data_IF_124398451146
#
_entry.id   IF_124398451146
#
_cell.length_a   1.000
_cell.length_b   1.000
_cell.length_c   1.000
_cell.angle_alpha   90.00
_cell.angle_beta   90.00
_cell.angle_gamma   90.00
#
_symmetry.space_group_name_H-M   'P 1'
#
loop_
_entity.id
_entity.type
_entity.pdbx_description
1 polymer ?
#
# COMPACT_ATOMS: atom_id res chain seq x y z
N UNK A 1 15.03 -31.56 -30.64
CA UNK A 1 13.21 -31.71 -30.46
C UNK A 1 13.60 -30.18 -29.55
N UNK A 2 12.66 -29.25 -30.27
CA UNK A 2 12.25 -27.68 -30.38
C UNK A 2 11.49 -28.43 -28.75
N UNK A 3 12.18 -27.17 -27.80
CA UNK A 3 11.13 -26.91 -26.92
C UNK A 3 10.37 -25.87 -27.03
N UNK A 4 8.82 -26.45 -27.24
CA UNK A 4 7.84 -25.62 -27.21
C UNK A 4 7.94 -24.93 -26.14
N UNK A 5 7.93 -23.19 -26.33
CA UNK A 5 7.99 -22.01 -25.85
C UNK A 5 6.75 -22.24 -24.70
N UNK A 6 6.91 -21.78 -23.43
CA UNK A 6 6.34 -22.10 -22.56
C UNK A 6 4.66 -21.38 -22.80
N UNK A 7 3.09 -21.77 -23.01
CA UNK A 7 2.57 -22.03 -24.04
C UNK A 7 1.37 -20.69 -22.73
N UNK A 8 1.34 -20.97 -21.61
CA UNK A 8 0.88 -19.67 -20.56
C UNK A 8 2.04 -19.55 -19.75
N UNK A 9 2.47 -18.57 -19.44
CA UNK A 9 2.95 -18.07 -18.99
C UNK A 9 2.49 -17.53 -17.59
N UNK A 10 1.60 -16.95 -17.51
CA UNK A 10 1.00 -16.57 -16.12
C UNK A 10 0.54 -17.77 -15.47
N UNK A 11 -0.13 -19.14 -16.19
CA UNK A 11 -0.41 -20.10 -15.27
C UNK A 11 0.95 -20.64 -14.45
N UNK A 12 1.90 -21.33 -15.39
CA UNK A 12 3.50 -21.80 -14.88
C UNK A 12 4.07 -20.13 -14.13
N UNK A 13 3.50 -19.21 -13.71
CA UNK A 13 4.17 -18.26 -12.85
C UNK A 13 3.38 -18.69 -10.99
N UNK A 14 1.90 -18.56 -11.68
CA UNK A 14 1.06 -18.46 -10.18
C UNK A 14 0.81 -20.34 -9.72
N UNK A 15 1.22 -21.52 -10.51
CA UNK A 15 1.38 -22.74 -10.21
C UNK A 15 2.46 -22.54 -9.27
N UNK A 16 3.77 -21.77 -9.62
CA UNK A 16 4.80 -21.95 -9.33
C UNK A 16 4.68 -20.79 -7.55
N UNK A 17 3.83 -20.24 -7.81
CA UNK A 17 3.51 -19.48 -6.34
C UNK A 17 2.70 -20.20 -5.31
N UNK A 18 1.95 -20.85 -5.90
CA UNK A 18 0.66 -21.93 -5.33
C UNK A 18 2.09 -22.98 -4.51
N UNK A 19 2.92 -23.57 -5.19
CA UNK A 19 4.02 -24.16 -4.76
C UNK A 19 4.72 -23.71 -3.42
N UNK A 20 4.70 -22.36 -3.39
CA UNK A 20 5.73 -21.44 -2.36
C UNK A 20 7.22 -22.42 -1.64
N UNK A 21 7.40 -22.37 -0.81
CA UNK A 21 8.01 -23.62 -0.22
C UNK A 21 8.34 -24.67 -0.25
N UNK A 22 7.21 -25.63 -0.72
CA UNK A 22 7.56 -26.78 -1.01
C UNK A 22 8.10 -27.31 -1.50
N UNK A 23 8.20 -28.83 -1.81
CA UNK A 23 9.59 -29.62 -2.60
C UNK A 23 8.31 -30.06 -3.69
N UNK A 24 8.43 -30.29 -5.34
CA UNK A 24 8.28 -30.63 -6.15
C UNK A 24 7.37 -31.98 -5.49
N UNK A 25 7.42 -33.03 -4.85
CA UNK A 25 6.99 -34.34 -4.19
C UNK A 25 5.83 -34.03 -3.28
N UNK A 26 6.39 -32.64 -2.32
CA UNK A 26 5.08 -32.49 -1.14
C UNK A 26 4.22 -32.17 -1.91
N UNK A 27 4.40 -30.83 -3.11
CA UNK A 27 3.31 -30.23 -3.94
C UNK A 27 2.64 -31.34 -4.62
N UNK A 28 3.17 -32.51 -5.26
CA UNK A 28 2.93 -32.94 -5.86
C UNK A 28 1.73 -33.89 -5.03
N UNK A 29 2.51 -34.38 -3.51
CA UNK A 29 1.44 -35.69 -2.77
C UNK A 29 0.19 -34.43 -2.48
N UNK A 30 0.46 -33.26 -2.05
CA UNK A 30 -0.61 -32.16 -1.50
C UNK A 30 -1.61 -32.07 -2.54
N UNK A 31 -1.38 -31.99 -3.67
CA UNK A 31 -2.15 -31.87 -5.03
C UNK A 31 -2.91 -32.97 -5.43
N UNK A 32 -2.34 -34.15 -5.24
CA UNK A 32 -2.80 -35.68 -5.60
C UNK A 32 -2.22 -35.91 -7.15
N UNK A 33 -0.76 -35.21 -7.54
CA UNK A 33 -0.07 -35.37 -8.98
C UNK A 33 0.86 -35.96 -8.35
N UNK A 34 1.65 -36.81 -9.78
CA UNK A 34 3.07 -37.07 -9.56
C UNK A 34 3.87 -35.85 -9.62
N UNK A 35 5.10 -36.18 -9.44
CA UNK A 35 6.10 -35.11 -9.53
C UNK A 35 6.67 -34.76 -10.55
N UNK A 36 6.71 -35.71 -11.53
CA UNK A 36 6.49 -35.75 -12.88
C UNK A 36 5.94 -34.34 -12.88
N UNK A 37 4.39 -34.20 -12.96
CA UNK A 37 3.50 -33.52 -13.52
C UNK A 37 3.58 -32.49 -13.10
N UNK A 38 3.71 -32.17 -11.30
CA UNK A 38 4.40 -31.09 -11.33
C UNK A 38 6.05 -30.32 -12.00
N UNK A 39 6.33 -30.82 -11.63
CA UNK A 39 7.48 -30.93 -12.60
C UNK A 39 7.46 -30.00 -13.96
N UNK A 40 6.21 -30.59 -15.13
CA UNK A 40 6.30 -29.87 -16.60
C UNK A 40 5.49 -28.63 -16.47
N UNK A 41 4.60 -28.94 -15.05
CA UNK A 41 3.63 -27.43 -15.26
C UNK A 41 4.34 -26.13 -14.42
N UNK A 42 5.51 -26.23 -13.37
CA UNK A 42 6.49 -25.69 -12.96
C UNK A 42 7.50 -25.19 -14.22
N UNK A 43 7.77 -26.28 -15.01
CA UNK A 43 8.89 -25.38 -16.32
C UNK A 43 7.79 -24.96 -17.43
N UNK A 44 6.44 -25.46 -17.26
CA UNK A 44 6.02 -24.71 -18.76
C UNK A 44 5.76 -25.65 -19.78
N UNK A 45 6.24 -26.66 -19.62
CA UNK A 45 6.46 -28.03 -20.17
C UNK A 45 5.29 -28.26 -21.07
N UNK A 46 4.15 -28.60 -19.82
CA UNK A 46 2.82 -29.00 -19.97
C UNK A 46 2.14 -27.77 -19.41
N UNK A 47 0.24 -27.85 -19.81
CA UNK A 47 -0.61 -27.53 -18.95
C UNK A 47 -1.66 -28.62 -18.27
N UNK A 48 -2.00 -28.46 -17.29
CA UNK A 48 -3.32 -29.22 -17.02
C UNK A 48 -4.68 -29.29 -18.17
N UNK A 49 -5.14 -30.45 -18.00
CA UNK A 49 -6.09 -30.31 -18.29
C UNK A 49 -7.08 -30.17 -17.61
N UNK A 50 -8.86 -29.76 -17.71
CA UNK A 50 -9.78 -29.37 -17.28
C UNK A 50 -9.87 -29.77 -15.93
N UNK A 51 -9.85 -31.06 -15.40
CA UNK A 51 -9.88 -32.24 -14.37
C UNK A 51 -8.92 -31.25 -13.29
N UNK A 52 -7.56 -31.76 -13.60
CA UNK A 52 -6.84 -31.22 -13.55
C UNK A 52 -6.32 -29.98 -12.89
N UNK A 53 -6.84 -28.87 -13.50
CA UNK A 53 -7.10 -27.51 -13.63
C UNK A 53 -8.11 -27.44 -12.02
N UNK A 54 -9.10 -27.94 -12.48
CA UNK A 54 -10.26 -28.03 -10.81
C UNK A 54 -9.52 -28.41 -9.57
N UNK A 55 -9.25 -29.47 -10.01
CA UNK A 55 -8.75 -30.58 -8.81
C UNK A 55 -6.96 -29.34 -7.88
N UNK A 56 -6.23 -28.68 -9.15
CA UNK A 56 -5.55 -27.53 -8.46
C UNK A 56 -5.86 -26.63 -7.64
N UNK A 57 -7.18 -25.69 -8.19
CA UNK A 57 -8.11 -24.84 -7.76
C UNK A 57 -8.75 -25.59 -6.68
N UNK A 58 -9.40 -26.12 -6.16
CA UNK A 58 -9.76 -26.50 -5.49
C UNK A 58 -8.65 -27.12 -3.92
N UNK A 59 -7.62 -27.43 -4.45
CA UNK A 59 -6.72 -28.26 -3.44
C UNK A 59 -5.88 -26.72 -2.70
N UNK A 60 -5.43 -25.70 -3.63
CA UNK A 60 -4.88 -24.89 -3.72
C UNK A 60 -6.21 -23.47 -2.96
N UNK A 61 -7.13 -23.47 -2.76
CA UNK A 61 -8.14 -23.22 -2.10
C UNK A 61 -8.48 -21.59 -2.75
N UNK A 62 -8.13 -21.67 -4.33
CA UNK A 62 -8.05 -20.40 -5.64
C UNK A 62 -9.00 -20.84 -6.50
N UNK A 63 -8.93 -19.20 -7.06
CA UNK A 63 -10.10 -19.85 -8.65
C UNK A 63 -9.12 -20.08 -9.94
N UNK A 64 -10.00 -21.55 -10.29
CA UNK A 64 -9.58 -21.47 -11.99
C UNK A 64 -9.26 -20.20 -12.52
N UNK A 65 -10.12 -19.24 -12.84
CA UNK A 65 -10.15 -17.75 -13.19
C UNK A 65 -8.50 -17.19 -12.46
N UNK A 66 -8.18 -16.96 -11.96
CA UNK A 66 -6.68 -17.16 -10.83
C UNK A 66 -5.81 -17.69 -11.86
N UNK A 67 -6.19 -18.84 -11.90
CA UNK A 67 -4.53 -20.17 -12.10
C UNK A 67 -4.93 -19.24 -13.75
N UNK A 68 -5.57 -19.14 -14.83
CA UNK A 68 -6.02 -19.03 -16.24
C UNK A 68 -4.91 -17.19 -16.44
N UNK A 69 -4.89 -16.61 -15.55
CA UNK A 69 -4.98 -15.09 -15.72
C UNK A 69 -5.71 -14.39 -15.99
N UNK A 70 -7.06 -14.72 -15.97
CA UNK A 70 -8.43 -13.50 -16.06
C UNK A 70 -8.61 -12.94 -14.80
N UNK A 71 -8.29 -13.31 -13.67
CA UNK A 71 -8.15 -12.44 -12.17
C UNK A 71 -6.92 -12.59 -11.67
N UNK A 72 -6.74 -11.06 -10.89
CA UNK A 72 -5.38 -11.46 -9.65
C UNK A 72 -6.03 -12.22 -8.38
N UNK A 73 -7.14 -12.38 -8.03
CA UNK A 73 -7.62 -12.58 -7.10
C UNK A 73 -7.56 -14.14 -6.89
N UNK A 74 -7.09 -14.56 -6.21
CA UNK A 74 -6.94 -16.11 -5.50
C UNK A 74 -8.17 -16.95 -4.97
N UNK A 75 -8.65 -15.86 -4.42
CA UNK A 75 -10.35 -16.45 -3.46
C UNK A 75 -11.16 -17.07 -4.22
N UNK A 76 -11.84 -17.79 -3.77
CA UNK A 76 -13.10 -18.67 -4.15
C UNK A 76 -14.11 -18.03 -3.81
N UNK A 77 -14.09 -17.26 -2.95
CA UNK A 77 -15.22 -16.13 -2.42
C UNK A 77 -15.88 -14.83 -3.14
N UNK A 78 -16.90 -15.45 -3.40
CA UNK A 78 -17.98 -14.01 -4.52
C UNK A 78 -17.39 -12.56 -3.53
N UNK A 79 -17.73 -12.51 -2.59
CA UNK A 79 -18.38 -11.60 -1.90
C UNK A 79 -16.86 -10.88 -1.78
N UNK A 80 -15.38 -11.78 -1.41
CA UNK A 80 -14.16 -11.31 -1.27
C UNK A 80 -13.89 -10.95 -2.82
N UNK A 81 -13.90 -11.63 -4.09
CA UNK A 81 -13.53 -11.12 -5.42
C UNK A 81 -14.61 -10.26 -5.61
N UNK A 82 -15.83 -9.74 -5.30
CA UNK A 82 -16.35 -8.46 -5.94
C UNK A 82 -15.55 -7.18 -4.56
N UNK A 83 -15.11 -7.27 -3.30
CA UNK A 83 -14.87 -6.85 -2.46
C UNK A 83 -13.33 -5.79 -3.40
N UNK A 84 -12.71 -6.79 -3.28
CA UNK A 84 -11.14 -6.97 -4.27
C UNK A 84 -10.99 -5.96 -5.69
N UNK A 85 -12.43 -6.22 -6.47
CA UNK A 85 -12.34 -6.00 -8.00
C UNK A 85 -12.77 -4.50 -7.37
N UNK A 86 -13.42 -4.42 -6.81
CA UNK A 86 -13.99 -2.78 -6.25
C UNK A 86 -13.37 -1.63 -5.92
N UNK A 87 -12.61 -2.14 -5.06
CA UNK A 87 -11.71 -1.40 -3.64
C UNK A 87 -10.23 -1.66 -4.26
N UNK A 88 -9.75 -2.53 -4.91
CA UNK A 88 -8.59 -2.58 -5.49
C UNK A 88 -7.43 -3.40 -4.17
N UNK A 89 -8.11 -3.76 -3.07
CA UNK A 89 -7.40 -4.33 -2.07
C UNK A 89 -7.11 -5.78 -2.22
N UNK A 90 -5.82 -6.27 -1.39
CA UNK A 90 -5.28 -7.54 -1.43
C UNK A 90 -6.89 -8.53 -0.18
N UNK A 91 -7.05 -9.61 -1.02
CA UNK A 91 -7.66 -10.62 -0.40
C UNK A 91 -7.58 -10.23 1.71
N UNK A 92 -5.66 -10.09 2.00
CA UNK A 92 -5.42 -9.90 3.03
C UNK A 92 -5.69 -8.72 4.02
N UNK A 93 -6.24 -8.04 3.00
CA UNK A 93 -6.46 -6.60 3.15
C UNK A 93 -7.63 -6.47 3.60
N UNK A 94 -8.77 -7.47 3.31
CA UNK A 94 -10.01 -7.69 2.95
C UNK A 94 -10.62 -7.87 4.56
N UNK A 95 -9.41 -9.38 4.51
CA UNK A 95 -9.81 -9.77 5.70
C UNK A 95 -9.81 -9.08 6.88
N UNK A 96 -9.05 -8.52 6.88
CA UNK A 96 -8.67 -7.63 8.33
C UNK A 96 -9.22 -7.13 8.61
N UNK A 97 -10.11 -6.13 7.10
CA UNK A 97 -10.97 -5.08 7.85
C UNK A 97 -12.60 -5.87 8.18
N UNK A 98 -12.81 -7.62 7.69
CA UNK A 98 -13.61 -8.30 8.04
C UNK A 98 -13.37 -8.56 9.46
N UNK A 99 -12.61 -8.53 9.97
CA UNK A 99 -12.59 -9.00 11.27
C UNK A 99 -12.48 -7.60 12.15
N UNK A 100 -12.57 -6.68 11.91
CA UNK A 100 -12.33 -5.50 12.21
C UNK A 100 -13.78 -4.90 12.91
N UNK A 101 -14.96 -6.30 12.96
CA UNK A 101 -16.39 -5.76 12.91
C UNK A 101 -16.27 -4.78 14.23
N UNK A 102 -15.70 -5.36 15.59
CA UNK A 102 -15.89 -4.61 16.93
C UNK A 102 -15.05 -3.35 16.84
N UNK A 103 -14.43 -2.67 15.57
CA UNK A 103 -13.60 -1.04 15.31
C UNK A 103 -14.64 -0.47 14.16
N UNK A 104 -16.02 -1.38 13.31
CA UNK A 104 -15.99 -0.80 12.51
C UNK A 104 -16.62 0.31 12.53
N UNK A 105 -17.06 1.41 13.55
CA UNK A 105 -17.85 2.99 13.62
C UNK A 105 -16.38 3.66 13.50
N UNK A 106 -15.31 2.96 14.30
CA UNK A 106 -14.25 3.77 14.25
C UNK A 106 -13.73 4.04 12.74
N UNK A 107 -13.32 2.61 12.08
CA UNK A 107 -13.05 2.72 10.56
C UNK A 107 -14.05 3.08 9.80
N UNK A 108 -15.35 3.65 9.98
CA UNK A 108 -15.67 3.96 9.06
C UNK A 108 -15.61 5.78 9.19
N UNK A 109 -15.54 6.42 10.53
CA UNK A 109 -14.94 7.84 10.78
C UNK A 109 -13.94 7.79 9.99
N UNK A 110 -13.05 7.32 10.33
CA UNK A 110 -11.56 7.49 9.60
C UNK A 110 -11.26 7.30 7.75
N UNK A 111 -12.30 6.18 7.55
CA UNK A 111 -12.24 6.27 5.86
C UNK A 111 -13.36 7.03 5.08
N UNK A 112 -14.09 7.87 5.79
CA UNK A 112 -15.14 9.06 5.78
C UNK A 112 -14.06 10.13 5.69
N UNK A 113 -13.18 10.82 6.48
CA UNK A 113 -13.04 11.70 6.72
C UNK A 113 -11.52 11.78 5.45
N UNK A 114 -11.71 13.56 5.00
CA UNK A 114 -10.59 14.28 4.14
C UNK A 114 -9.10 13.34 4.75
N UNK A 115 -8.65 14.22 6.40
CA UNK A 115 -7.43 13.92 5.97
C UNK A 115 -6.71 12.43 6.06
N UNK A 116 -7.79 11.03 5.98
CA UNK A 116 -7.14 9.85 5.83
C UNK A 116 -7.28 9.81 4.23
N UNK A 117 -7.66 10.56 3.05
CA UNK A 117 -7.51 10.67 1.42
C UNK A 117 -6.27 11.26 1.85
N UNK A 118 -5.61 12.35 2.02
CA UNK A 118 -4.54 13.18 2.21
C UNK A 118 -3.62 12.53 2.75
N UNK A 119 -3.47 11.82 4.01
CA UNK A 119 -2.64 10.53 4.39
C UNK A 119 -2.83 9.55 3.40
N UNK A 120 -3.40 8.95 2.74
CA UNK A 120 -2.92 8.14 1.63
C UNK A 120 -2.35 8.44 0.55
N UNK A 121 -2.79 9.71 -0.20
CA UNK A 121 -1.38 10.26 -0.49
C UNK A 121 -0.67 10.63 -0.59
N UNK A 122 -0.07 11.43 0.70
CA UNK A 122 1.11 11.45 0.97
C UNK A 122 1.97 10.16 1.19
N UNK A 123 1.26 8.86 1.84
CA UNK A 123 1.98 7.95 2.17
C UNK A 123 2.49 7.53 0.69
N UNK A 124 1.68 7.39 -0.50
CA UNK A 124 2.09 7.24 -1.74
C UNK A 124 3.32 7.79 -2.52
N UNK A 125 2.90 9.42 -2.24
CA UNK A 125 4.28 10.43 -2.58
C UNK A 125 5.18 9.94 -2.01
N UNK A 126 5.56 9.69 -0.46
CA UNK A 126 6.54 9.74 -0.05
C UNK A 126 7.22 8.43 -0.37
N UNK A 127 6.23 7.55 -0.63
CA UNK A 127 7.07 6.19 -1.20
C UNK A 127 7.72 6.80 -2.66
N UNK A 128 7.21 7.06 -3.68
CA UNK A 128 7.74 7.27 -4.77
C UNK A 128 9.25 8.00 -4.17
N UNK A 129 9.07 9.62 -3.72
CA UNK A 129 10.33 10.26 -2.96
C UNK A 129 11.29 9.39 -2.79
N UNK A 130 11.12 8.72 -1.63
CA UNK A 130 12.08 7.74 -1.52
C UNK A 130 12.93 6.64 -2.19
N UNK A 131 12.25 6.00 -3.35
CA UNK A 131 12.40 5.27 -4.83
C UNK A 131 13.30 6.46 -5.50
N UNK A 132 13.07 7.80 -5.74
CA UNK A 132 13.34 8.39 -6.40
C UNK A 132 15.00 9.49 -5.88
N UNK A 133 14.96 9.69 -4.53
CA UNK A 133 16.01 9.45 -3.80
C UNK A 133 17.37 8.28 -3.84
N UNK A 134 16.57 7.14 -3.83
CA UNK A 134 17.47 6.08 -3.67
C UNK A 134 18.42 5.79 -5.04
N UNK A 135 17.18 5.77 -5.86
CA UNK A 135 18.31 6.02 -7.18
C UNK A 135 19.55 6.49 -7.73
N UNK A 136 18.56 8.07 -7.24
CA UNK A 136 19.49 9.45 -7.66
C UNK A 136 20.71 8.88 -6.83
N UNK A 137 21.02 8.61 -5.73
CA UNK A 137 22.22 8.45 -5.13
C UNK A 137 23.18 7.39 -5.45
N UNK A 138 22.49 6.28 -5.82
CA UNK A 138 22.90 4.81 -6.72
C UNK A 138 23.32 5.44 -7.72
N UNK A 139 23.00 6.52 -8.46
CA UNK A 139 23.55 7.00 -9.59
C UNK A 139 24.53 8.09 -9.74
N UNK A 140 24.45 8.88 -8.88
CA UNK A 140 25.50 9.97 -8.26
C UNK A 140 26.81 8.76 -7.47
N UNK A 141 26.45 7.82 -7.29
CA UNK A 141 28.14 7.35 -6.03
C UNK A 141 28.27 6.29 -7.21
N UNK A 142 27.52 5.46 -8.16
CA UNK A 142 27.90 4.53 -9.12
C UNK A 142 28.73 5.41 -10.27
N UNK A 143 28.74 6.61 -10.61
CA UNK A 143 29.65 6.98 -12.06
C UNK A 143 30.35 8.01 -11.57
N UNK A 144 31.38 7.76 -12.64
CA UNK A 144 32.70 8.23 -12.42
C UNK A 144 33.04 9.86 -12.57
N UNK A 145 32.02 10.41 -13.32
CA UNK A 145 31.61 12.06 -13.18
C UNK A 145 30.29 12.80 -13.29
N UNK A 146 30.48 13.94 -13.19
CA UNK A 146 29.06 14.58 -13.59
C UNK A 146 28.43 14.17 -14.36
N UNK A 147 29.06 14.51 -15.59
CA UNK A 147 28.55 14.24 -16.58
C UNK A 147 27.68 12.95 -17.30
N UNK A 148 28.49 12.15 -16.47
CA UNK A 148 27.94 10.45 -16.52
C UNK A 148 26.93 10.20 -15.39
N UNK A 149 26.34 10.86 -14.62
CA UNK A 149 25.55 11.42 -13.76
C UNK A 149 24.24 11.97 -14.23
N UNK A 150 24.51 12.91 -15.06
CA UNK A 150 23.60 13.60 -16.10
C UNK A 150 22.98 12.70 -16.86
N UNK A 151 23.46 12.40 -17.91
CA UNK A 151 23.43 11.39 -18.76
C UNK A 151 22.36 10.45 -18.12
N UNK A 152 22.52 9.79 -17.24
CA UNK A 152 21.72 8.65 -16.57
C UNK A 152 20.21 8.99 -16.26
N UNK A 153 20.66 10.75 -15.42
CA UNK A 153 19.21 11.23 -14.91
C UNK A 153 18.29 11.06 -16.59
N UNK A 154 18.67 11.88 -17.34
CA UNK A 154 17.98 12.31 -18.65
C UNK A 154 17.32 10.87 -19.39
N UNK A 155 17.99 9.60 -18.39
CA UNK A 155 17.74 8.62 -19.46
C UNK A 155 16.11 7.74 -18.74
N UNK A 156 16.39 8.35 -17.66
CA UNK A 156 15.63 8.03 -16.43
C UNK A 156 14.18 9.08 -17.11
N UNK A 157 14.38 10.85 -17.17
CA UNK A 157 13.75 11.19 -17.48
C UNK A 157 12.69 11.50 -19.04
N UNK A 158 13.21 10.85 -19.83
CA UNK A 158 12.79 10.46 -21.22
C UNK A 158 12.09 9.51 -21.11
N UNK A 159 12.22 8.59 -20.38
CA UNK A 159 12.32 6.91 -21.14
C UNK A 159 9.89 6.62 -20.58
N UNK A 160 9.72 6.90 -21.49
CA UNK A 160 8.24 6.38 -21.53
C UNK A 160 7.78 4.93 -20.86
N UNK A 161 8.28 4.07 -20.45
CA UNK A 161 8.15 3.17 -19.87
C UNK A 161 7.86 2.93 -18.70
N UNK A 162 8.44 4.25 -17.86
CA UNK A 162 8.60 4.21 -16.28
C UNK A 162 7.36 4.78 -16.60
N UNK A 163 6.78 4.36 -14.78
CA UNK A 163 5.45 5.12 -14.33
C UNK A 163 5.86 6.73 -14.03
N UNK A 164 4.66 6.99 -14.64
CA UNK A 164 4.60 9.19 -14.73
C UNK A 164 5.01 9.59 -13.25
N UNK A 165 4.04 8.77 -11.90
CA UNK A 165 4.09 9.33 -10.60
C UNK A 165 5.95 9.50 -10.28
N UNK A 166 6.53 8.05 -10.63
CA UNK A 166 7.94 8.12 -10.05
C UNK A 166 8.55 9.26 -10.97
N UNK A 167 8.12 8.99 -12.28
CA UNK A 167 9.33 10.02 -13.07
C UNK A 167 9.17 11.58 -12.46
N UNK A 168 8.45 11.96 -12.24
CA UNK A 168 7.82 13.59 -11.30
C UNK A 168 8.62 13.48 -10.07
N UNK A 169 8.62 12.49 -9.36
CA UNK A 169 8.78 12.22 -8.06
C UNK A 169 10.50 12.16 -8.38
N UNK A 170 11.24 12.03 -8.99
CA UNK A 170 12.49 12.11 -9.55
C UNK A 170 12.75 13.25 -10.17
N UNK A 171 12.33 14.13 -10.65
CA UNK A 171 12.02 15.21 -11.20
C UNK A 171 12.37 16.31 -10.35
N UNK A 172 11.47 16.08 -9.49
CA UNK A 172 11.44 17.40 -8.14
C UNK A 172 12.38 16.62 -7.24
N UNK A 173 13.01 15.67 -7.17
CA UNK A 173 14.04 15.63 -6.51
C UNK A 173 15.47 16.43 -7.10
N UNK A 174 15.68 15.75 -8.38
CA UNK A 174 16.52 16.50 -8.72
C UNK A 174 16.65 18.06 -8.63
N UNK A 175 15.28 18.37 -9.01
CA UNK A 175 14.80 19.88 -8.75
C UNK A 175 15.56 20.44 -7.38
N UNK A 176 15.18 19.91 -6.39
CA UNK A 176 15.69 20.26 -5.06
C UNK A 176 16.87 19.52 -5.14
N UNK A 177 18.01 18.48 -5.09
CA UNK A 177 19.16 18.92 -5.19
C UNK A 177 20.13 19.83 -6.16
N UNK A 178 19.45 20.51 -7.32
CA UNK A 178 19.97 21.25 -7.90
C UNK A 178 19.89 23.07 -7.66
N UNK A 179 18.87 22.79 -6.48
CA UNK A 179 18.71 24.64 -6.19
C UNK A 179 19.28 24.82 -5.27
N UNK A 180 20.67 26.06 -5.80
CA UNK A 180 21.61 26.74 -4.82
C UNK A 180 20.66 27.47 -3.57
N UNK A 181 19.79 28.08 -3.69
CA UNK A 181 18.78 28.65 -2.67
C UNK A 181 18.29 28.07 -1.53
N UNK A 182 17.69 26.57 -1.75
CA UNK A 182 17.38 25.73 -0.67
C UNK A 182 18.21 25.46 0.21
N UNK A 183 18.39 26.75 1.62
CA UNK A 183 19.27 26.24 2.77
C UNK A 183 18.32 26.12 3.86
N UNK A 184 18.37 24.49 4.40
CA UNK A 184 17.68 24.51 5.45
C UNK A 184 18.99 24.66 6.49
N UNK A 185 18.94 25.90 7.37
CA UNK A 185 19.81 26.12 8.29
C UNK A 185 20.32 25.52 9.72
N UNK A 186 19.56 24.62 9.75
CA UNK A 186 19.31 23.79 11.01
C UNK A 186 19.49 22.51 11.36
N UNK A 187 20.22 21.55 10.41
CA UNK A 187 20.37 20.34 10.68
C UNK A 187 21.60 19.71 10.07
N UNK A 188 22.20 18.94 10.60
CA UNK A 188 23.56 18.08 9.44
C UNK A 188 23.02 17.00 8.78
N UNK A 189 21.88 16.82 8.84
CA UNK A 189 21.38 16.00 7.37
C UNK A 189 20.40 16.92 6.27
N UNK A 190 21.07 16.20 5.37
CA UNK A 190 20.59 16.44 3.80
C UNK A 190 18.94 16.67 3.73
N UNK A 191 18.18 17.74 4.20
CA UNK A 191 16.87 17.65 3.94
C UNK A 191 16.21 16.94 2.36
N UNK A 192 15.53 16.17 2.14
CA UNK A 192 14.52 15.65 1.11
C UNK A 192 13.19 16.00 0.64
N UNK A 193 12.47 15.75 -0.60
CA UNK A 193 11.26 15.92 -0.67
C UNK A 193 10.57 15.02 0.27
N UNK A 194 11.11 13.53 0.52
CA UNK A 194 10.16 12.75 1.57
C UNK A 194 9.92 13.23 2.59
N UNK A 195 10.94 14.07 3.47
CA UNK A 195 10.72 14.66 4.66
C UNK A 195 9.35 15.44 4.86
N UNK A 196 9.16 16.28 3.55
CA UNK A 196 8.06 17.04 3.53
C UNK A 196 6.65 16.07 3.53
N UNK A 197 6.60 15.37 2.57
CA UNK A 197 5.69 14.17 2.47
C UNK A 197 5.13 13.23 4.07
N UNK A 198 6.39 12.92 4.59
CA UNK A 198 6.15 12.16 6.04
C UNK A 198 5.72 13.20 6.95
N UNK A 199 5.78 14.52 7.34
CA UNK A 199 5.11 15.39 7.92
C UNK A 199 3.88 16.01 7.60
N UNK A 200 3.59 15.74 6.40
CA UNK A 200 2.10 15.97 5.66
C UNK A 200 1.77 14.94 5.97
N UNK A 201 1.69 13.10 6.08
CA UNK A 201 0.96 12.42 6.65
C UNK A 201 1.16 12.42 7.87
N UNK A 202 1.93 12.73 8.76
CA UNK A 202 2.06 12.93 10.41
C UNK A 202 0.98 13.73 10.95
N UNK A 203 0.69 14.92 10.37
CA UNK A 203 -0.39 16.64 10.57
C UNK A 203 -1.75 15.25 10.23
N UNK A 204 -1.95 14.46 9.06
CA UNK A 204 -3.22 13.92 8.40
C UNK A 204 -3.39 12.90 9.84
N UNK A 205 -2.57 12.34 9.90
CA UNK A 205 -2.63 11.42 11.31
C UNK A 205 -3.55 11.84 11.86
N UNK A 206 -2.45 12.91 12.90
CA UNK A 206 -2.85 13.54 13.88
C UNK A 206 -4.55 14.03 13.85
N UNK A 207 -4.75 14.74 12.92
CA UNK A 207 -6.31 15.57 12.28
C UNK A 207 -7.17 13.93 12.48
N UNK A 208 -6.86 13.06 11.91
CA UNK A 208 -7.68 11.68 12.34
C UNK A 208 -7.62 11.06 13.76
N UNK A 209 -6.97 11.52 14.60
CA UNK A 209 -7.03 11.03 15.93
C UNK A 209 -7.63 12.47 16.65
N UNK A 210 -7.56 13.27 16.34
CA UNK A 210 -7.98 14.44 17.18
C UNK A 210 -9.97 14.35 16.70
N UNK A 211 -10.24 13.96 15.13
CA UNK A 211 -11.24 13.69 14.90
C UNK A 211 -12.07 12.69 15.46
N UNK A 212 -11.47 11.29 15.69
CA UNK A 212 -11.76 10.23 16.69
C UNK A 212 -12.05 10.71 18.10
N UNK A 213 -11.29 11.41 18.57
CA UNK A 213 -11.48 11.69 19.79
C UNK A 213 -12.24 12.85 20.46
N UNK A 214 -12.96 13.74 19.35
CA UNK A 214 -14.27 14.61 19.31
C UNK A 214 -14.78 13.77 19.26
N UNK A 215 -15.24 12.93 18.85
CA UNK A 215 -16.50 12.13 18.19
C UNK A 215 -16.75 11.15 19.81
N UNK A 216 -15.70 10.82 20.26
CA UNK A 216 -15.96 9.72 21.88
C UNK A 216 -16.47 10.24 22.67
N UNK A 217 -15.97 11.88 22.71
CA UNK A 217 -16.07 13.14 23.60
C UNK A 217 -17.54 12.99 23.74
N UNK A 218 -18.18 13.32 22.67
CA UNK A 218 -19.51 13.16 22.41
C UNK A 218 -20.47 12.23 22.81
N UNK A 219 -19.94 10.93 22.22
CA UNK A 219 -20.68 9.73 22.51
C UNK A 219 -20.99 10.04 24.61
N UNK A 220 -19.51 10.02 25.40
CA UNK A 220 -19.38 10.04 26.57
C UNK A 220 -20.54 10.77 27.21
N UNK A 221 -20.81 11.95 26.63
CA UNK A 221 -21.84 13.13 27.62
C UNK A 221 -23.13 11.92 26.99
N UNK A 222 -23.52 11.85 26.35
CA UNK A 222 -24.63 10.49 25.56
C UNK A 222 -24.53 9.45 27.09
N UNK A 223 -23.00 8.08 26.85
CA UNK A 223 -23.32 7.33 27.94
C UNK A 223 -23.47 7.71 29.27
N UNK A 224 -22.88 9.46 29.69
CA UNK A 224 -23.14 9.77 31.10
C UNK A 224 -25.26 9.89 31.62
N UNK A 225 -25.58 10.47 30.52
CA UNK A 225 -26.61 10.92 30.33
C UNK A 225 -27.54 9.68 30.42
N UNK A 226 -27.53 8.78 29.47
CA UNK A 226 -27.77 7.66 29.50
C UNK A 226 -27.93 6.85 30.60
N UNK A 227 -26.80 6.36 31.69
CA UNK A 227 -26.72 6.60 33.01
C UNK A 227 -27.03 7.04 34.04
N UNK A 228 -27.65 8.06 33.96
CA UNK A 228 -28.45 8.68 34.63
C UNK A 228 -27.78 9.37 35.93
N UNK A 229 -26.10 9.98 35.43
CA UNK A 229 -25.61 10.43 36.05
C UNK A 229 -25.77 11.89 35.68
N UNK A 230 -26.32 12.81 36.56
CA UNK A 230 -26.71 14.38 36.10
C UNK A 230 -25.54 14.86 36.93
N UNK A 231 -24.73 15.35 35.70
CA UNK A 231 -23.25 16.38 35.48
C UNK A 231 -23.98 17.58 35.21
N UNK A 232 -23.38 18.62 35.96
CA UNK A 232 -23.29 20.32 35.81
C UNK A 232 -23.14 20.15 34.57
N UNK A 233 -23.46 21.10 33.82
CA UNK A 233 -23.38 21.72 32.38
C UNK A 233 -21.92 21.85 32.56
N UNK A 234 -21.24 21.17 31.90
CA UNK A 234 -19.63 21.18 31.90
C UNK A 234 -19.42 22.74 31.31
N UNK A 235 -18.49 23.35 32.01
CA UNK A 235 -18.09 24.43 30.95
C UNK A 235 -17.23 24.37 29.96
N UNK A 236 -17.53 23.21 29.30
CA UNK A 236 -17.01 22.64 27.38
C UNK A 236 -17.74 23.11 26.52
N UNK A 237 -18.84 24.33 26.41
CA UNK A 237 -18.99 24.85 25.28
C UNK A 237 -18.24 26.33 25.09
N UNK A 238 -17.21 26.28 26.12
CA UNK A 238 -15.76 27.39 26.25
C UNK A 238 -14.87 26.49 25.14
N UNK A 239 -15.09 24.95 25.18
CA UNK A 239 -13.71 24.62 25.01
C UNK A 239 -14.04 24.01 23.27
N UNK A 240 -15.41 23.65 23.11
CA UNK A 240 -16.26 23.12 21.74
C UNK A 240 -15.41 24.33 21.02
N UNK A 241 -15.73 25.77 21.01
CA UNK A 241 -15.95 27.31 20.54
C UNK A 241 -14.66 27.83 20.27
N UNK A 242 -13.85 26.99 19.78
CA UNK A 242 -12.29 28.09 19.80
C UNK A 242 -12.32 29.47 19.38
N UNK A 243 -12.09 30.45 21.13
CA UNK A 243 -12.09 31.74 21.06
C UNK A 243 -11.03 31.69 21.62
N UNK A 244 -9.89 31.97 21.05
CA UNK A 244 -8.78 32.94 21.51
C UNK A 244 -8.48 33.59 22.31
N UNK A 245 -8.98 34.17 23.63
CA UNK A 245 -8.67 35.16 24.06
C UNK A 245 -7.39 35.20 24.33
N UNK A 246 -6.71 36.00 23.03
CA UNK A 246 -5.42 37.07 23.91
C UNK A 246 -5.38 37.74 24.68
N UNK A 247 -5.27 36.90 25.97
CA UNK A 247 -4.87 38.16 27.74
C UNK A 247 -3.19 37.35 27.43
N UNK A 248 -2.48 38.49 27.15
CA UNK A 248 -1.61 39.28 28.16
C UNK A 248 -0.83 38.87 28.88
N UNK A 249 0.02 38.33 29.18
CA UNK A 249 1.17 38.26 30.12
C UNK A 249 1.78 38.90 30.12
N UNK A 250 1.92 40.42 29.93
CA UNK A 250 3.33 40.71 31.00
C UNK A 250 3.61 39.99 32.18
N UNK A 251 5.49 39.74 31.73
CA UNK A 251 6.42 40.17 33.11
C UNK A 251 7.69 39.37 32.73
#
# INVERSE_FOLDING_TARGET
>A
MERKGNRLPIFTKRFRELQDKRSNTDFADFLGLSRQTVGFYCNGDRLPDVITLIQIAERCNVSTDYLLGVTDIKSTDVDIQKACGITGLSEDAIYILQDSFNTVDALNVVLYERPFRDLLLCLYSYRESVIAESIYNRIRNGTATADASTVAFNSILENSNLPEDFVDSFKTHLAFCNADDIKISTFDSTFCPADIYELYASRSLKTLMDTLSGDARIFAEILVADAGINLPPSQLSQIINGDGTSETRNF
#
